data_IF_467294149982
#
_entry.id   IF_467294149982
#
_cell.length_a   1.000
_cell.length_b   1.000
_cell.length_c   1.000
_cell.angle_alpha   90.00
_cell.angle_beta   90.00
_cell.angle_gamma   90.00
#
_symmetry.space_group_name_H-M   'P 1'
#
loop_
_entity.id
_entity.type
_entity.pdbx_description
1 polymer ?
#
# COMPACT_ATOMS: atom_id res chain seq x y z
N UNK A 1 68.58 -38.04 -54.28
CA UNK A 1 67.94 -37.26 -54.94
C UNK A 1 66.54 -36.76 -53.50
N UNK A 2 65.73 -35.92 -54.20
CA UNK A 2 64.47 -35.32 -53.35
C UNK A 2 63.61 -36.44 -53.77
N UNK A 3 62.83 -35.92 -52.53
CA UNK A 3 61.70 -34.76 -52.19
C UNK A 3 61.32 -35.20 -50.56
N UNK A 4 61.30 -33.60 -50.22
CA UNK A 4 60.24 -33.60 -49.05
C UNK A 4 58.88 -34.08 -48.84
N UNK A 5 57.87 -34.84 -47.88
CA UNK A 5 56.88 -34.47 -47.58
C UNK A 5 56.07 -33.38 -46.60
N UNK A 6 55.74 -32.66 -46.49
CA UNK A 6 55.13 -32.03 -44.98
C UNK A 6 53.86 -32.67 -45.01
N UNK A 7 53.45 -32.73 -43.66
CA UNK A 7 52.09 -32.67 -43.48
C UNK A 7 51.71 -31.91 -41.99
N UNK A 8 50.68 -30.94 -41.71
CA UNK A 8 50.24 -30.77 -39.84
C UNK A 8 50.00 -31.15 -38.82
N UNK A 9 50.69 -30.74 -38.21
CA UNK A 9 49.94 -30.45 -36.48
C UNK A 9 48.93 -29.73 -35.98
N UNK A 10 47.81 -30.27 -36.17
CA UNK A 10 46.48 -29.58 -35.63
C UNK A 10 46.69 -28.83 -34.41
N UNK A 11 46.64 -28.23 -33.50
CA UNK A 11 46.19 -28.03 -31.79
C UNK A 11 45.24 -27.28 -31.97
N UNK A 12 44.47 -27.93 -31.60
CA UNK A 12 42.87 -27.59 -31.24
C UNK A 12 42.56 -26.53 -30.24
N UNK A 13 42.61 -25.58 -29.74
CA UNK A 13 42.62 -23.98 -29.48
C UNK A 13 41.69 -24.04 -28.15
N UNK A 14 41.22 -24.79 -27.43
CA UNK A 14 40.11 -24.99 -26.71
C UNK A 14 39.82 -23.82 -25.86
N UNK A 15 39.62 -22.27 -26.65
CA UNK A 15 39.01 -21.29 -25.99
C UNK A 15 37.63 -21.43 -24.84
N UNK A 16 38.38 -21.54 -23.57
CA UNK A 16 36.93 -21.51 -22.63
C UNK A 16 36.27 -20.29 -22.38
N UNK A 17 34.85 -20.16 -23.41
CA UNK A 17 34.17 -19.04 -23.22
C UNK A 17 33.99 -19.16 -21.69
N UNK A 18 34.31 -17.97 -21.21
CA UNK A 18 33.71 -17.71 -19.28
C UNK A 18 32.32 -17.13 -19.81
N UNK A 19 31.16 -17.12 -19.17
CA UNK A 19 29.75 -16.77 -19.60
C UNK A 19 29.95 -15.51 -18.81
N UNK A 20 30.11 -14.34 -19.42
CA UNK A 20 30.50 -12.90 -19.33
C UNK A 20 29.20 -12.41 -18.76
N UNK A 21 29.72 -12.44 -17.04
CA UNK A 21 28.49 -12.08 -15.72
C UNK A 21 27.99 -10.56 -16.41
N UNK A 22 27.07 -10.37 -17.10
CA UNK A 22 26.11 -9.27 -17.52
C UNK A 22 25.53 -8.41 -16.21
N UNK A 23 25.94 -7.67 -15.64
CA UNK A 23 26.01 -6.73 -14.64
C UNK A 23 24.39 -6.34 -14.81
N UNK A 24 23.50 -6.81 -14.17
CA UNK A 24 22.06 -6.22 -14.39
C UNK A 24 22.38 -4.75 -14.06
N UNK A 25 21.69 -4.18 -14.82
CA UNK A 25 22.12 -2.42 -14.71
C UNK A 25 20.70 -2.13 -13.52
N UNK A 26 21.31 -1.23 -12.98
CA UNK A 26 20.45 -0.46 -12.00
C UNK A 26 19.04 0.03 -12.74
N UNK A 27 17.66 -0.76 -12.15
CA UNK A 27 16.54 -0.34 -12.79
C UNK A 27 16.49 1.03 -13.13
N UNK A 28 15.92 1.56 -14.24
CA UNK A 28 16.08 3.19 -14.08
C UNK A 28 14.46 3.35 -13.59
N UNK A 29 14.48 4.92 -13.44
CA UNK A 29 13.55 5.69 -12.52
C UNK A 29 12.07 5.56 -13.74
N UNK A 30 11.04 4.93 -13.14
CA UNK A 30 9.88 5.25 -13.51
C UNK A 30 9.19 6.13 -13.50
N UNK A 31 8.43 6.76 -14.64
CA UNK A 31 7.19 7.49 -14.46
C UNK A 31 5.88 7.29 -15.63
N UNK A 32 4.31 7.48 -14.92
CA UNK A 32 3.65 7.36 -15.20
C UNK A 32 2.56 8.66 -15.11
N UNK A 33 2.31 9.41 -16.38
CA UNK A 33 1.29 10.29 -16.31
C UNK A 33 0.15 10.37 -17.17
N UNK A 34 -0.04 9.08 -17.74
CA UNK A 34 -1.67 8.85 -18.19
C UNK A 34 -1.72 7.32 -18.08
N UNK A 35 -2.40 6.73 -17.93
CA UNK A 35 -2.83 5.08 -18.18
C UNK A 35 -2.31 4.52 -17.55
N UNK A 36 -2.13 2.94 -18.18
CA UNK A 36 -1.67 1.89 -17.31
C UNK A 36 0.32 1.37 -17.61
N UNK A 37 0.10 1.44 -16.10
CA UNK A 37 1.49 0.76 -15.69
C UNK A 37 1.84 -0.47 -16.03
N UNK A 38 2.88 -0.75 -16.93
CA UNK A 38 3.53 -1.85 -17.77
C UNK A 38 4.17 -2.85 -16.40
N UNK A 39 3.75 -4.04 -16.40
CA UNK A 39 4.67 -5.27 -15.33
C UNK A 39 6.05 -4.74 -15.63
N UNK A 40 6.67 -5.25 -14.50
CA UNK A 40 8.08 -4.91 -14.81
C UNK A 40 9.16 -4.31 -13.76
N UNK A 41 10.25 -4.15 -13.78
CA UNK A 41 11.07 -3.65 -12.48
C UNK A 41 11.71 -2.28 -12.89
N UNK A 42 11.13 -1.26 -11.94
CA UNK A 42 11.70 -0.48 -12.01
C UNK A 42 12.60 0.22 -10.51
N UNK A 43 13.26 1.82 -10.62
CA UNK A 43 14.75 2.13 -9.73
C UNK A 43 13.61 2.67 -8.85
N UNK A 44 13.31 3.96 -8.54
CA UNK A 44 12.23 4.84 -8.05
C UNK A 44 11.24 4.76 -9.39
N UNK A 45 10.11 5.37 -8.62
CA UNK A 45 9.23 5.26 -9.53
C UNK A 45 7.92 6.79 -9.16
N UNK A 46 7.52 7.35 -10.32
CA UNK A 46 6.54 8.38 -9.73
C UNK A 46 5.35 8.55 -10.78
N UNK A 47 3.87 8.43 -10.04
CA UNK A 47 3.04 9.12 -10.71
C UNK A 47 2.77 10.69 -11.17
N UNK A 48 2.38 11.06 -12.51
CA UNK A 48 2.35 12.74 -12.45
C UNK A 48 0.80 13.07 -12.97
N UNK A 49 0.40 11.87 -13.34
CA UNK A 49 -1.49 12.17 -13.80
C UNK A 49 -2.16 10.81 -13.21
N UNK A 50 -3.16 10.58 -14.13
CA UNK A 50 -3.96 9.53 -13.78
C UNK A 50 -3.44 8.53 -14.40
N UNK A 51 -3.47 7.25 -13.05
CA UNK A 51 -2.70 6.07 -13.84
C UNK A 51 -3.38 4.79 -13.12
N UNK A 52 -3.11 3.51 -14.03
CA UNK A 52 -3.74 2.16 -13.41
C UNK A 52 -2.12 1.18 -13.63
N UNK A 53 -2.33 0.28 -12.71
CA UNK A 53 -1.62 -0.61 -13.39
C UNK A 53 -2.20 -1.71 -14.00
N UNK A 54 -1.66 -1.97 -14.97
CA UNK A 54 -2.25 -2.95 -16.30
C UNK A 54 -2.65 -4.47 -15.38
N UNK A 55 -3.46 -4.83 -16.22
CA UNK A 55 -3.71 -5.98 -15.80
C UNK A 55 -3.18 -7.27 -15.64
N UNK A 56 -3.41 -8.30 -14.73
CA UNK A 56 -2.14 -9.22 -14.46
C UNK A 56 -0.64 -8.37 -14.49
N UNK A 57 -0.41 -7.36 -14.33
CA UNK A 57 1.02 -6.91 -14.70
C UNK A 57 1.21 -7.26 -12.93
N UNK A 58 2.87 -7.70 -12.55
CA UNK A 58 3.83 -7.39 -11.20
C UNK A 58 4.59 -6.19 -11.53
N UNK A 59 4.21 -5.70 -10.70
CA UNK A 59 4.97 -4.28 -10.49
C UNK A 59 6.31 -4.04 -9.84
N UNK A 60 7.24 -4.12 -9.75
CA UNK A 60 8.70 -4.11 -8.38
C UNK A 60 9.18 -2.83 -9.27
N UNK A 61 8.96 -2.28 -7.76
CA UNK A 61 9.66 -0.54 -7.89
C UNK A 61 10.95 -0.49 -6.56
N UNK A 62 11.96 -1.03 -7.09
CA UNK A 62 13.34 -1.19 -6.02
C UNK A 62 13.43 0.10 -5.04
N UNK A 63 13.17 1.12 -5.44
CA UNK A 63 13.18 2.32 -4.92
C UNK A 63 12.26 2.97 -4.12
N UNK A 64 11.71 4.30 -4.09
CA UNK A 64 10.49 4.93 -3.73
C UNK A 64 9.26 5.18 -4.64
N UNK A 65 8.29 4.53 -4.30
CA UNK A 65 7.15 5.64 -4.88
C UNK A 65 6.99 6.52 -4.80
N UNK A 66 6.32 7.71 -5.66
CA UNK A 66 5.65 9.12 -5.69
C UNK A 66 4.74 9.31 -6.27
N UNK A 67 3.46 9.34 -5.40
CA UNK A 67 2.27 10.06 -6.14
C UNK A 67 2.49 11.46 -5.81
N UNK A 68 2.23 12.13 -7.52
CA UNK A 68 2.49 13.66 -7.16
C UNK A 68 1.72 14.35 -6.88
N UNK A 69 1.39 15.75 -6.51
CA UNK A 69 0.19 16.39 -6.22
C UNK A 69 -0.98 16.37 -7.58
N UNK A 70 -1.84 16.06 -6.47
CA UNK A 70 -3.08 15.95 -7.78
C UNK A 70 -3.01 14.49 -8.80
N UNK A 71 -1.89 13.84 -8.51
CA UNK A 71 -2.41 12.69 -9.11
C UNK A 71 -2.64 11.35 -8.89
N UNK A 72 -3.08 10.67 -9.44
CA UNK A 72 -3.77 9.36 -9.10
C UNK A 72 -3.25 8.31 -9.47
N UNK A 73 -3.06 7.37 -8.33
CA UNK A 73 -2.85 5.92 -8.77
C UNK A 73 -4.06 5.11 -8.53
N UNK A 74 -4.38 4.05 -9.38
CA UNK A 74 -5.65 2.63 -9.05
C UNK A 74 -6.60 3.50 -8.35
N UNK A 75 -7.31 4.56 -8.78
CA UNK A 75 -8.76 4.42 -7.96
C UNK A 75 -9.61 3.88 -7.79
N UNK A 76 -10.35 3.86 -6.34
CA UNK A 76 -10.97 2.91 -5.45
C UNK A 76 -9.88 1.46 -5.61
N UNK A 77 -9.06 1.44 -5.55
CA UNK A 77 -7.67 0.42 -5.79
C UNK A 77 -8.35 -0.60 -6.70
N UNK A 78 -8.42 -0.11 -7.90
CA UNK A 78 -8.05 -0.84 -9.50
C UNK A 78 -7.38 -1.52 -10.16
N UNK A 79 -6.38 -1.80 -9.14
CA UNK A 79 -5.40 -3.08 -9.42
C UNK A 79 -5.93 -4.26 -8.80
N UNK A 80 -6.63 -4.40 -7.55
CA UNK A 80 -7.33 -5.75 -6.48
C UNK A 80 -8.18 -6.59 -8.03
N UNK A 81 -8.89 -5.76 -8.77
CA UNK A 81 -9.69 -6.11 -9.02
C UNK A 81 -9.27 -6.64 -10.81
N UNK A 82 -8.20 -6.60 -11.16
CA UNK A 82 -7.47 -6.49 -12.21
C UNK A 82 -6.17 -8.01 -12.11
N UNK A 83 -6.15 -8.53 -10.84
CA UNK A 83 -5.04 -9.37 -10.60
C UNK A 83 -3.60 -9.31 -10.57
N UNK A 84 -3.71 -7.64 -10.65
CA UNK A 84 -2.71 -7.27 -10.83
C UNK A 84 -1.82 -7.26 -9.31
N UNK A 85 -0.65 -6.80 -9.13
CA UNK A 85 -0.11 -6.72 -8.01
C UNK A 85 1.85 -5.77 -8.16
N UNK A 86 1.86 -4.97 -6.41
CA UNK A 86 2.73 -3.89 -6.60
C UNK A 86 3.39 -4.29 -5.48
N UNK A 87 5.07 -3.98 -5.67
CA UNK A 87 6.04 -4.10 -4.66
C UNK A 87 7.17 -2.87 -4.73
N UNK A 88 7.47 -2.71 -3.73
CA UNK A 88 8.01 -1.19 -3.40
C UNK A 88 8.63 -1.59 -2.17
N UNK A 89 10.13 -1.63 -2.76
CA UNK A 89 11.00 -2.09 -1.87
C UNK A 89 11.35 -0.90 -0.60
N UNK A 90 11.29 0.67 -1.30
CA UNK A 90 11.55 1.76 -0.40
C UNK A 90 10.18 2.09 0.30
N UNK A 91 9.93 3.63 0.13
CA UNK A 91 8.66 4.36 0.98
C UNK A 91 7.87 4.41 -0.79
N UNK A 92 6.38 4.28 0.27
CA UNK A 92 5.53 5.34 -0.82
C UNK A 92 4.89 6.53 0.16
N UNK A 93 5.10 7.54 -1.05
CA UNK A 93 5.07 9.19 -0.31
C UNK A 93 3.74 9.66 -1.74
N UNK A 94 2.72 10.07 -0.94
CA UNK A 94 1.67 10.55 -1.40
C UNK A 94 1.18 11.49 -1.07
N UNK A 95 1.14 12.40 -1.97
CA UNK A 95 1.12 14.36 -2.33
C UNK A 95 -0.34 14.90 -2.09
N UNK A 96 -0.36 16.20 -1.72
CA UNK A 96 -1.58 16.77 -1.42
C UNK A 96 -2.22 16.86 -2.87
N UNK A 97 -3.60 16.47 -2.56
CA UNK A 97 -4.78 15.92 -3.52
C UNK A 97 -4.60 14.62 -4.16
N UNK A 98 -3.39 14.05 -4.21
CA UNK A 98 -3.27 12.68 -4.60
C UNK A 98 -3.95 11.60 -4.28
N UNK A 99 -4.61 10.59 -4.73
CA UNK A 99 -4.90 9.75 -4.67
C UNK A 99 -3.98 8.09 -4.72
N UNK A 100 -4.00 7.19 -3.62
CA UNK A 100 -3.55 6.17 -3.95
C UNK A 100 -4.32 4.88 -3.41
N UNK A 101 -4.60 4.05 -4.76
CA UNK A 101 -5.18 2.57 -4.06
C UNK A 101 -4.04 1.62 -4.33
N UNK A 102 -4.17 0.78 -3.13
CA UNK A 102 -2.84 -0.37 -3.34
C UNK A 102 -3.49 -1.43 -2.68
N UNK A 103 -3.30 -2.49 -3.56
CA UNK A 103 -3.64 -3.66 -2.84
C UNK A 103 -5.23 -4.32 -3.36
N UNK A 104 -6.29 -4.57 -2.33
CA UNK A 104 -7.25 -4.97 -2.96
C UNK A 104 -7.48 -6.53 -3.81
N UNK A 105 -5.99 -7.09 -3.63
CA UNK A 105 -6.34 -8.36 -4.86
C UNK A 105 -6.20 -9.25 -3.84
N UNK A 106 -6.62 -9.75 -2.57
CA UNK A 106 -7.07 -10.97 -1.78
C UNK A 106 -8.35 -10.86 -0.86
N UNK A 107 -8.91 -12.12 -0.88
CA UNK A 107 -9.79 -12.04 -0.12
C UNK A 107 -10.28 -11.16 1.51
N UNK A 108 -11.45 -10.89 1.59
CA UNK A 108 -11.36 -10.05 2.87
C UNK A 108 -10.85 -11.43 4.66
N UNK A 109 -10.25 -10.49 4.88
CA UNK A 109 -9.56 -11.01 6.30
C UNK A 109 -8.15 -11.65 6.13
N UNK A 110 -7.85 -11.41 4.53
CA UNK A 110 -6.41 -12.27 4.25
C UNK A 110 -5.26 -10.88 4.03
N UNK A 111 -4.32 -11.47 3.97
CA UNK A 111 -3.26 -10.26 3.88
C UNK A 111 -2.83 -11.15 2.35
N UNK A 112 -2.65 -9.98 1.10
CA UNK A 112 -2.24 -9.91 0.10
C UNK A 112 -0.87 -9.84 -0.54
N UNK A 113 -0.42 -9.92 -1.73
CA UNK A 113 0.95 -10.09 -2.24
C UNK A 113 1.92 -9.01 -2.17
N UNK A 114 0.71 -7.69 -1.82
CA UNK A 114 1.12 -6.40 -2.42
C UNK A 114 2.05 -6.06 -1.11
N UNK A 115 3.56 -5.24 -1.35
CA UNK A 115 4.16 -4.89 -0.29
C UNK A 115 4.61 -3.77 -0.10
N UNK A 116 5.13 -2.77 0.98
CA UNK A 116 5.90 -1.76 1.15
C UNK A 116 6.87 -1.95 2.02
N UNK A 117 8.27 -1.97 1.55
CA UNK A 117 9.34 -2.51 2.36
C UNK A 117 9.75 -0.84 3.52
N UNK A 118 9.22 0.13 3.58
CA UNK A 118 9.45 1.37 4.09
C UNK A 118 8.44 1.54 4.36
N UNK A 119 7.54 3.13 4.70
CA UNK A 119 6.84 3.50 5.12
C UNK A 119 5.73 4.08 4.50
N UNK A 120 4.63 4.26 4.21
CA UNK A 120 3.71 4.85 3.65
C UNK A 120 3.34 6.64 4.25
N UNK A 121 3.85 7.49 3.63
CA UNK A 121 3.78 8.59 3.84
C UNK A 121 2.56 9.49 2.94
N UNK A 122 1.50 9.73 3.24
CA UNK A 122 0.50 10.96 2.91
C UNK A 122 0.36 12.03 3.64
N UNK A 123 0.24 13.37 3.15
CA UNK A 123 1.24 14.33 3.22
C UNK A 123 -0.47 15.14 2.38
N UNK A 124 -1.62 15.62 3.33
CA UNK A 124 -2.77 15.61 2.50
C UNK A 124 -3.24 15.43 1.59
N UNK A 125 -3.90 13.58 1.22
CA UNK A 125 -4.16 13.10 0.14
C UNK A 125 -5.49 13.29 0.06
N UNK A 126 -6.18 13.29 -1.08
CA UNK A 126 -7.68 13.20 -1.65
C UNK A 126 -7.84 11.88 -0.43
N UNK A 127 -7.56 10.90 -0.96
CA UNK A 127 -7.82 9.70 -0.16
C UNK A 127 -6.96 8.49 -0.23
N UNK A 128 -6.37 7.57 0.58
CA UNK A 128 -5.84 6.33 0.29
C UNK A 128 -6.92 5.38 0.38
N UNK A 129 -6.87 4.30 -0.34
CA UNK A 129 -7.73 3.20 -0.24
C UNK A 129 -6.52 1.82 -0.22
N UNK A 130 -6.11 1.42 0.96
CA UNK A 130 -5.56 0.52 1.40
C UNK A 130 -5.63 -1.08 1.80
N UNK A 131 -5.95 -1.99 1.06
CA UNK A 131 -6.36 -3.26 0.99
C UNK A 131 -5.22 -4.17 1.17
N UNK A 132 -5.60 -4.87 1.62
CA UNK A 132 -4.43 -6.40 1.60
C UNK A 132 -2.85 -6.38 1.87
N UNK A 133 -2.06 -5.12 2.12
CA UNK A 133 -1.19 -4.74 1.77
C UNK A 133 -0.04 -5.20 2.96
N UNK A 134 0.96 -5.14 2.84
CA UNK A 134 2.14 -5.53 4.25
C UNK A 134 2.68 -4.57 4.09
N UNK A 135 2.70 -3.48 4.93
CA UNK A 135 4.03 -2.56 5.17
C UNK A 135 4.78 -2.65 6.24
N UNK A 136 6.25 -2.62 6.11
CA UNK A 136 7.12 -2.85 6.95
C UNK A 136 7.33 -2.05 7.74
N UNK A 137 7.24 -0.72 7.33
CA UNK A 137 7.26 0.78 8.20
C UNK A 137 6.34 1.05 8.64
N UNK A 138 5.63 2.46 8.93
CA UNK A 138 4.56 3.07 9.77
C UNK A 138 3.67 3.01 8.18
N UNK A 139 2.53 3.45 8.62
CA UNK A 139 1.50 4.16 7.76
C UNK A 139 0.96 5.57 8.17
N UNK A 140 1.35 6.49 7.55
CA UNK A 140 1.28 7.93 8.30
C UNK A 140 0.76 8.77 7.39
N UNK A 141 -0.76 9.06 7.59
CA UNK A 141 -1.64 10.20 6.76
C UNK A 141 -2.39 11.25 7.74
N UNK A 142 -1.91 12.67 7.14
CA UNK A 142 -1.87 13.71 7.87
C UNK A 142 -2.60 14.94 6.88
N UNK A 143 -3.74 14.88 7.34
CA UNK A 143 -4.33 16.33 6.85
C UNK A 143 -5.12 15.83 5.12
N UNK A 144 -6.50 16.71 4.85
CA UNK A 144 -6.69 16.04 3.07
C UNK A 144 -7.94 16.00 3.47
N UNK A 145 -8.11 14.98 1.71
CA UNK A 145 -9.70 14.28 2.02
C UNK A 145 -10.62 15.09 1.10
N UNK A 146 -11.55 14.79 0.57
CA UNK A 146 -12.99 15.38 -0.22
C UNK A 146 -13.77 15.31 0.30
N UNK A 147 -15.06 15.11 0.15
CA UNK A 147 -16.55 15.17 0.70
C UNK A 147 -17.65 14.26 -0.37
N UNK A 148 -16.44 13.30 -1.87
CA UNK A 148 -17.10 12.67 -2.39
C UNK A 148 -15.81 10.98 -2.17
N UNK A 149 -15.13 11.33 -0.89
CA UNK A 149 -14.19 9.98 -0.66
C UNK A 149 -14.78 9.48 0.22
N UNK A 150 -13.64 8.02 0.22
CA UNK A 150 -13.83 6.78 1.22
C UNK A 150 -12.37 6.58 1.38
N UNK A 151 -11.76 6.73 2.91
CA UNK A 151 -10.79 6.40 3.14
C UNK A 151 -10.88 5.20 3.79
N UNK A 152 -10.69 3.88 3.06
CA UNK A 152 -10.68 2.29 4.02
C UNK A 152 -9.11 1.72 4.04
N UNK A 153 -8.89 1.54 5.23
CA UNK A 153 -7.91 1.20 5.62
C UNK A 153 -7.91 -0.06 6.09
N UNK A 154 -8.02 -1.45 4.95
CA UNK A 154 -8.49 -3.02 5.63
C UNK A 154 -7.23 -3.71 5.19
N UNK A 155 -7.57 -5.11 6.40
CA UNK A 155 -6.86 -6.12 6.19
C UNK A 155 -5.34 -6.38 5.95
N UNK A 156 -4.57 -5.10 6.42
CA UNK A 156 -3.28 -4.81 6.03
C UNK A 156 -2.29 -5.15 6.95
N UNK A 157 -1.65 -5.33 6.68
CA UNK A 157 -0.47 -6.02 7.67
C UNK A 157 0.84 -4.37 8.24
N UNK A 158 0.98 -3.85 9.43
CA UNK A 158 2.00 -2.44 9.30
C UNK A 158 2.56 -3.03 10.12
N UNK A 159 3.88 -3.40 10.35
CA UNK A 159 4.71 -3.15 11.07
C UNK A 159 5.08 -2.31 12.58
N UNK A 160 4.78 -0.91 11.97
CA UNK A 160 5.23 0.01 12.49
C UNK A 160 4.13 0.67 12.87
N UNK A 161 3.58 1.73 13.43
CA UNK A 161 2.55 2.49 13.43
C UNK A 161 1.60 2.83 12.61
N UNK A 162 0.25 2.99 12.52
CA UNK A 162 -0.75 3.31 11.67
C UNK A 162 -1.14 4.85 12.34
N UNK A 163 -1.62 5.89 11.57
CA UNK A 163 -1.59 7.48 12.09
C UNK A 163 -2.03 7.73 10.76
N UNK A 164 -3.88 8.58 11.36
CA UNK A 164 -4.83 8.75 10.53
C UNK A 164 -5.11 10.24 11.13
N UNK A 165 -4.50 11.60 10.33
CA UNK A 165 -5.23 12.69 11.13
C UNK A 165 -5.72 13.66 10.39
N UNK A 166 -6.23 14.50 10.92
CA UNK A 166 -7.44 15.58 10.26
C UNK A 166 -7.57 15.49 8.50
N UNK A 167 -8.08 14.00 8.17
CA UNK A 167 -8.68 13.47 7.01
C UNK A 167 -10.06 14.16 7.00
N UNK A 168 -10.59 14.40 6.19
CA UNK A 168 -12.11 15.21 5.54
C UNK A 168 -12.36 14.64 4.58
N UNK A 169 -13.61 13.46 4.56
CA UNK A 169 -14.62 13.16 3.59
C UNK A 169 -15.78 12.30 3.67
N UNK A 170 -16.04 11.31 2.72
CA UNK A 170 -17.67 11.05 3.35
C UNK A 170 -17.21 9.65 4.23
N UNK A 171 -16.64 8.85 3.72
CA UNK A 171 -17.07 7.46 5.04
C UNK A 171 -14.96 7.38 5.41
N UNK A 172 -14.90 6.80 6.76
CA UNK A 172 -13.42 6.32 6.97
C UNK A 172 -13.53 5.26 7.87
N UNK A 173 -12.74 4.22 7.78
CA UNK A 173 -12.54 2.69 8.83
C UNK A 173 -10.87 2.47 8.59
N UNK A 174 -10.46 1.81 9.95
CA UNK A 174 -9.84 1.53 10.02
C UNK A 174 -10.10 -0.27 10.35
N UNK A 175 -10.00 -1.51 9.72
CA UNK A 175 -10.89 -2.67 9.94
C UNK A 175 -9.83 -4.04 9.39
N UNK A 176 -10.17 -4.75 10.82
CA UNK A 176 -9.06 -5.91 10.09
C UNK A 176 -7.98 -6.07 9.98
N UNK A 177 -6.69 -4.75 10.49
CA UNK A 177 -5.43 -4.65 10.49
C UNK A 177 -4.76 -5.24 11.33
N UNK A 178 -3.52 -5.41 11.18
CA UNK A 178 -2.90 -6.35 12.34
C UNK A 178 -1.28 -4.79 12.13
N UNK A 179 -1.57 -4.06 13.46
CA UNK A 179 -0.64 -3.10 13.77
C UNK A 179 0.26 -3.61 14.78
N UNK A 180 1.63 -3.65 14.40
CA UNK A 180 2.70 -3.94 15.44
C UNK A 180 3.15 -2.75 16.42
N UNK A 181 2.90 -1.49 16.04
CA UNK A 181 2.72 -0.23 16.90
C UNK A 181 1.67 -0.12 17.32
N UNK A 182 1.57 1.62 17.73
CA UNK A 182 0.32 2.30 17.77
C UNK A 182 -0.59 1.98 16.52
N UNK A 183 -2.14 2.61 16.77
CA UNK A 183 -3.25 2.99 16.28
C UNK A 183 -3.36 4.32 16.88
N UNK A 184 -2.96 5.43 16.13
CA UNK A 184 -3.80 6.70 16.40
C UNK A 184 -4.49 7.74 15.56
N UNK A 185 -5.73 7.90 15.73
CA UNK A 185 -6.69 8.07 14.79
C UNK A 185 -7.60 9.40 15.05
N UNK A 186 -7.36 10.57 15.25
CA UNK A 186 -7.59 11.50 15.65
C UNK A 186 -7.92 13.00 14.78
N UNK A 187 -8.95 13.54 15.05
CA UNK A 187 -9.52 15.49 13.99
C UNK A 187 -9.99 14.36 12.66
N UNK A 188 -10.52 13.42 12.41
CA UNK A 188 -10.71 12.99 11.31
C UNK A 188 -12.39 12.99 11.34
N UNK A 189 -12.58 13.74 9.82
CA UNK A 189 -14.49 13.91 9.79
C UNK A 189 -15.14 13.19 8.65
N UNK A 190 -15.83 12.24 9.20
CA UNK A 190 -16.49 11.60 8.17
C UNK A 190 -18.23 12.13 7.59
N UNK A 191 -18.51 12.32 6.42
CA UNK A 191 -19.86 13.58 6.48
C UNK A 191 -20.84 12.20 6.24
N UNK A 192 -20.66 10.70 6.12
CA UNK A 192 -21.82 9.17 5.87
C UNK A 192 -22.72 9.84 7.09
N UNK A 193 -23.65 10.07 6.62
CA UNK A 193 -24.98 10.10 7.86
C UNK A 193 -25.76 8.47 7.35
N UNK A 194 -25.73 7.63 6.55
CA UNK A 194 -26.44 6.67 6.29
C UNK A 194 -27.53 5.89 6.96
N UNK A 195 -26.34 5.55 8.08
CA UNK A 195 -26.47 4.07 9.25
C UNK A 195 -26.38 4.88 10.32
N UNK A 196 -26.03 4.56 11.58
CA UNK A 196 -26.97 3.63 12.87
C UNK A 196 -27.59 4.52 13.65
N UNK A 197 -28.55 4.59 13.93
CA UNK A 197 -29.48 6.04 14.33
C UNK A 197 -28.06 7.00 15.15
N UNK A 198 -26.88 7.37 14.10
CA UNK A 198 -26.65 8.37 13.58
C UNK A 198 -25.32 8.26 12.30
N UNK A 199 -24.26 7.61 12.49
CA UNK A 199 -23.12 7.96 11.26
C UNK A 199 -22.64 6.92 10.96
N UNK A 200 -22.15 6.31 10.24
CA UNK A 200 -21.83 4.60 9.72
C UNK A 200 -20.65 4.81 9.53
N UNK A 201 -19.56 5.42 9.90
CA UNK A 201 -18.14 6.03 9.96
C UNK A 201 -17.05 5.79 10.86
N UNK A 202 -16.02 6.53 10.95
CA UNK A 202 -14.68 6.43 11.80
C UNK A 202 -14.94 4.72 12.47
N UNK A 203 -14.92 3.57 11.65
CA UNK A 203 -15.12 2.91 12.00
C UNK A 203 -13.71 2.23 12.60
N UNK A 204 -13.18 1.84 13.88
CA UNK A 204 -12.11 0.78 14.12
C UNK A 204 -12.70 -0.46 14.70
N UNK A 205 -12.26 -1.18 14.12
CA UNK A 205 -12.99 -2.74 14.27
C UNK A 205 -12.18 -4.19 13.73
N UNK A 206 -12.12 -5.17 14.05
CA UNK A 206 -12.24 -6.51 13.26
C UNK A 206 -13.60 -6.85 12.60
N UNK A 207 -13.54 -7.85 12.16
CA UNK A 207 -15.01 -8.33 11.85
C UNK A 207 -15.01 -9.60 11.96
N UNK A 208 -15.84 -10.23 11.54
CA UNK A 208 -16.19 -12.11 11.68
C UNK A 208 -15.16 -12.96 10.87
N UNK A 209 -14.36 -11.99 9.82
CA UNK A 209 -13.78 -12.36 8.82
C UNK A 209 -11.93 -12.11 9.22
N UNK A 210 -11.55 -11.48 10.46
CA UNK A 210 -10.66 -11.29 11.03
C UNK A 210 -10.52 -10.40 12.22
N UNK A 211 -9.66 -10.48 13.12
CA UNK A 211 -9.50 -9.32 14.04
C UNK A 211 -8.60 -8.27 13.69
N UNK A 212 -9.16 -7.28 14.40
CA UNK A 212 -8.00 -5.79 14.53
C UNK A 212 -6.96 -5.97 15.26
N UNK A 213 -5.95 -6.05 15.27
CA UNK A 213 -4.63 -6.45 15.85
C UNK A 213 -3.79 -4.99 16.66
N UNK A 214 -3.06 -4.60 17.45
CA UNK A 214 -2.80 -3.67 17.58
C UNK A 214 -1.57 -3.91 18.66
N UNK A 215 -0.58 -4.12 18.53
CA UNK A 215 0.60 -4.05 19.85
C UNK A 215 0.47 -3.19 20.47
N UNK A 216 0.57 -2.00 20.19
CA UNK A 216 1.13 -0.77 20.67
C UNK A 216 -0.18 -0.57 21.75
N UNK A 217 -0.64 1.40 21.94
CA UNK A 217 -2.07 1.35 22.57
C UNK A 217 -2.68 1.70 20.83
N UNK A 218 -3.94 1.80 21.05
CA UNK A 218 -5.52 2.27 20.10
C UNK A 218 -5.42 3.85 20.98
N UNK A 219 -5.72 4.74 20.29
CA UNK A 219 -5.87 6.76 20.64
C UNK A 219 -6.72 7.45 19.77
N UNK A 220 -8.14 7.83 20.03
CA UNK A 220 -8.66 8.16 19.12
C UNK A 220 -9.50 9.15 20.09
N UNK A 221 -9.46 10.47 19.01
CA UNK A 221 -9.55 11.96 19.67
C UNK A 221 -10.30 12.64 18.39
N UNK A 222 -11.79 13.50 18.71
CA UNK A 222 -11.65 14.25 18.40
C UNK A 222 -12.47 14.35 16.82
N UNK A 223 -12.44 12.69 16.63
CA UNK A 223 -13.17 12.00 15.29
C UNK A 223 -14.28 12.83 15.16
N UNK A 224 -15.24 13.03 13.67
CA UNK A 224 -16.17 12.95 13.81
C UNK A 224 -17.27 12.33 12.75
N UNK A 225 -18.25 11.19 13.00
CA UNK A 225 -18.10 10.50 13.97
C UNK A 225 -17.31 10.25 15.07
N UNK A 226 -17.83 10.17 16.55
CA UNK A 226 -16.60 9.60 17.28
C UNK A 226 -16.19 7.90 16.77
N UNK A 227 -15.11 7.79 17.02
CA UNK A 227 -14.50 6.19 16.64
C UNK A 227 -15.84 5.22 17.43
N UNK A 228 -15.73 4.00 16.53
CA UNK A 228 -16.88 3.09 16.69
C UNK A 228 -16.61 1.62 16.12
N UNK A 229 -17.79 0.75 16.60
CA UNK A 229 -18.09 -0.49 15.93
C UNK A 229 -19.13 -0.71 15.78
N UNK A 230 -19.24 -0.90 14.43
CA UNK A 230 -20.18 -0.89 13.23
C UNK A 230 -20.67 -2.63 14.14
N UNK A 231 -21.81 -3.08 14.88
CA UNK A 231 -22.15 -4.01 14.51
C UNK A 231 -23.10 -5.34 14.00
N UNK A 232 -23.36 -3.91 12.59
CA UNK A 232 -24.05 -4.75 11.97
C UNK A 232 -23.44 -5.32 10.27
N UNK A 233 -22.77 -4.74 10.33
CA UNK A 233 -21.27 -4.87 9.03
C UNK A 233 -20.07 -6.25 9.72
N UNK A 234 -21.05 -6.93 11.25
CA UNK A 234 -20.06 -7.55 11.92
C UNK A 234 -18.99 -7.79 12.53
N UNK A 235 -18.97 -6.24 12.69
CA UNK A 235 -17.81 -5.63 13.76
C UNK A 235 -17.35 -6.17 14.91
N UNK A 236 -16.45 -6.30 15.35
CA UNK A 236 -15.58 -6.88 16.61
C UNK A 236 -14.80 -6.47 17.24
N UNK A 237 -14.63 -6.23 18.21
CA UNK A 237 -14.03 -5.42 19.26
C UNK A 237 -12.44 -5.76 18.97
N UNK A 238 -11.59 -4.61 19.18
CA UNK A 238 -10.00 -4.73 18.64
C UNK A 238 -9.05 -5.65 19.88
N UNK A 239 -8.19 -6.00 19.82
CA UNK A 239 -6.98 -6.83 20.36
C UNK A 239 -6.14 -6.02 20.70
N UNK A 240 -6.15 -5.13 21.56
CA UNK A 240 -5.33 -4.02 21.58
C UNK A 240 -4.50 -4.75 22.94
N UNK A 241 -2.80 -4.50 22.96
CA UNK A 241 -1.79 -5.36 23.25
C UNK A 241 -1.49 -3.87 24.69
N UNK A 242 -1.75 -2.44 24.38
CA UNK A 242 -1.23 -1.65 25.13
C UNK A 242 -3.19 -0.99 25.56
N UNK A 243 -2.85 0.60 25.92
CA UNK A 243 -4.49 1.35 26.06
C UNK A 243 -4.98 1.45 24.81
N UNK A 244 -6.40 1.22 25.58
CA UNK A 244 -7.32 1.72 24.33
C UNK A 244 -8.03 3.07 25.20
N UNK A 245 -7.69 4.27 24.59
CA UNK A 245 -7.83 5.60 24.92
C UNK A 245 -8.97 7.12 23.90
N UNK A 246 -9.40 7.65 24.69
CA UNK A 246 -10.40 8.39 24.20
C UNK A 246 -11.64 7.94 23.51
N UNK A 247 -12.41 7.81 22.88
CA UNK A 247 -13.15 7.54 22.21
C UNK A 247 -13.25 5.91 21.97
N UNK A 248 -12.05 5.35 21.55
CA UNK A 248 -11.38 3.76 21.46
C UNK A 248 -11.55 3.10 22.76
N UNK A 249 -11.95 3.64 24.37
CA UNK A 249 -11.67 3.69 25.54
C UNK A 249 -12.71 1.98 25.57
N UNK A 250 -13.49 2.29 24.58
CA UNK A 250 -14.60 1.20 24.93
C UNK A 250 -14.96 -0.18 23.61
N UNK A 251 -13.79 0.05 22.52
CA UNK A 251 -13.56 -0.16 21.42
C UNK A 251 -12.35 -1.80 21.67
#
# INVERSE_FOLDING_TARGET
MRRLTFLLATFALLAMALPGSALAGNPRAGTCSGGDIPGGTYGNFTVTGNCTVAAGANVWIKGNLIVARGAVLNDHAAEGFRGAQMHVTGNVKVRRGAVLGMGYNAAEGTVGPDTVGGNIVANHPLTVYLGNVTVHGNFISNGGGDSGRNFPIKDNVIGGNLVIKGWSGWWFGVIRNTVGGNVIVSHNTATDTSVLPGSDSSEIMGSVFGPQTIGGNLICHHNVPAAQINALDGGLANVVGGNAIGECAGL
#
